data_IF_687313585411
#
_entry.id   IF_687313585411
#
_cell.length_a   1.000
_cell.length_b   1.000
_cell.length_c   1.000
_cell.angle_alpha   90.00
_cell.angle_beta   90.00
_cell.angle_gamma   90.00
#
_symmetry.space_group_name_H-M   'P 1'
#
loop_
_entity.id
_entity.type
_entity.pdbx_description
1 polymer ?
#
# COMPACT_ATOMS: atom_id res chain seq x y z
N UNK A 1 3.26 1.27 -2.27
CA UNK A 1 4.41 2.40 -3.15
C UNK A 1 3.73 3.73 -2.94
N UNK A 2 3.09 4.35 -1.77
CA UNK A 2 2.88 5.44 -1.45
C UNK A 2 4.22 6.48 -1.46
N UNK A 3 4.50 7.53 -1.93
CA UNK A 3 5.80 8.11 -1.76
C UNK A 3 5.39 9.93 -1.86
N UNK A 4 5.88 10.30 -0.61
CA UNK A 4 5.56 11.18 -0.12
C UNK A 4 6.96 12.35 0.33
N UNK A 5 6.76 14.12 0.23
CA UNK A 5 7.65 14.16 0.94
C UNK A 5 7.46 15.88 1.12
N UNK A 6 8.10 16.41 2.64
CA UNK A 6 7.78 17.53 2.57
C UNK A 6 9.05 17.86 3.55
N UNK A 7 9.05 19.40 4.01
CA UNK A 7 10.25 20.31 4.56
C UNK A 7 9.74 21.14 5.40
N UNK A 8 10.15 21.55 6.71
CA UNK A 8 9.59 22.21 7.47
C UNK A 8 11.03 22.44 8.85
N UNK A 9 10.13 22.78 9.65
CA UNK A 9 10.89 23.64 11.43
C UNK A 9 11.38 22.02 11.75
N UNK A 10 12.10 21.81 13.10
CA UNK A 10 11.61 20.61 13.13
C UNK A 10 10.26 20.27 14.26
N UNK A 11 9.59 20.95 14.53
CA UNK A 11 8.25 21.57 15.38
C UNK A 11 7.41 20.70 14.12
N UNK A 12 7.51 21.17 13.17
CA UNK A 12 6.70 20.39 12.27
C UNK A 12 7.11 18.79 11.49
N UNK A 13 8.54 18.69 11.46
CA UNK A 13 8.81 17.19 11.17
C UNK A 13 8.72 16.12 12.33
N UNK A 14 8.70 16.55 13.77
CA UNK A 14 8.18 16.24 15.03
C UNK A 14 7.23 15.53 15.01
N UNK A 15 6.42 16.44 14.71
CA UNK A 15 4.78 16.07 14.52
C UNK A 15 4.42 15.28 13.32
N UNK A 16 5.04 15.35 12.09
CA UNK A 16 4.83 14.15 11.21
C UNK A 16 5.65 12.66 11.74
N UNK A 17 6.66 12.81 12.05
CA UNK A 17 7.52 11.18 12.71
C UNK A 17 6.49 10.97 13.70
N UNK A 18 5.78 11.51 15.09
CA UNK A 18 4.58 11.07 15.74
C UNK A 18 3.69 10.33 14.80
N UNK A 19 3.04 11.23 14.13
CA UNK A 19 1.50 10.69 12.82
C UNK A 19 2.02 10.06 12.93
N UNK A 20 3.03 9.40 11.40
CA UNK A 20 3.67 8.81 10.78
C UNK A 20 3.82 7.26 11.36
N UNK A 21 4.55 7.72 12.66
CA UNK A 21 5.25 6.70 13.55
C UNK A 21 6.08 5.76 12.59
N UNK A 22 7.32 6.03 11.54
CA UNK A 22 7.89 5.26 10.56
C UNK A 22 8.46 3.86 11.79
N UNK A 23 8.31 3.44 10.79
CA UNK A 23 9.21 1.50 11.40
C UNK A 23 10.94 2.12 11.40
N UNK A 24 11.53 2.69 10.37
CA UNK A 24 12.73 2.77 10.45
C UNK A 24 12.98 4.56 9.84
N UNK A 25 13.85 4.87 9.97
CA UNK A 25 14.40 6.67 9.70
C UNK A 25 15.73 6.52 9.40
N UNK A 26 15.96 6.91 7.95
CA UNK A 26 17.44 7.11 7.38
C UNK A 26 17.73 8.62 7.95
N UNK A 27 18.84 8.50 8.13
CA UNK A 27 19.52 9.66 8.75
C UNK A 27 20.86 9.93 7.90
N UNK A 28 21.49 10.93 7.86
CA UNK A 28 22.57 11.47 7.32
C UNK A 28 23.61 10.38 8.06
N UNK A 29 24.81 10.31 7.95
CA UNK A 29 25.65 9.69 8.87
C UNK A 29 26.16 10.03 10.16
N UNK A 30 26.87 11.38 9.21
CA UNK A 30 27.18 12.56 10.72
C UNK A 30 26.35 13.48 11.47
N UNK A 31 24.77 12.94 10.83
CA UNK A 31 24.17 14.00 11.32
C UNK A 31 23.28 13.04 12.26
N UNK A 32 23.41 11.45 12.40
CA UNK A 32 22.52 10.75 13.52
C UNK A 32 22.36 11.08 15.21
N UNK A 33 23.76 12.13 15.67
CA UNK A 33 23.66 12.34 17.21
C UNK A 33 22.46 13.74 16.96
N UNK A 34 22.78 14.49 16.13
CA UNK A 34 21.94 15.50 16.06
C UNK A 34 20.50 14.82 15.72
N UNK A 35 19.99 14.04 15.01
CA UNK A 35 18.94 14.08 14.75
C UNK A 35 18.30 13.11 16.29
N UNK A 36 18.85 12.07 17.04
CA UNK A 36 18.78 11.98 18.31
C UNK A 36 18.30 12.44 19.28
N UNK A 37 19.43 13.73 19.49
CA UNK A 37 19.06 14.96 20.22
C UNK A 37 17.86 15.72 20.25
N UNK A 38 17.39 15.75 18.76
CA UNK A 38 16.28 16.63 18.41
C UNK A 38 15.13 15.38 18.51
N UNK A 39 15.35 14.29 17.99
CA UNK A 39 13.61 13.65 18.16
C UNK A 39 13.65 12.26 18.90
N UNK A 40 14.65 12.51 19.79
CA UNK A 40 15.04 11.28 20.82
C UNK A 40 15.41 10.13 19.88
N UNK A 41 16.11 9.19 20.64
CA UNK A 41 16.70 7.41 20.43
C UNK A 41 15.98 6.20 20.29
N UNK A 42 14.27 6.73 20.72
CA UNK A 42 13.48 5.36 20.14
C UNK A 42 13.09 4.78 19.04
N UNK A 43 13.37 5.78 18.17
CA UNK A 43 13.62 5.20 16.56
C UNK A 43 14.27 4.30 16.19
N UNK A 44 13.90 3.10 15.46
CA UNK A 44 15.41 2.23 14.29
C UNK A 44 15.65 3.54 13.18
N UNK A 45 16.84 3.89 13.81
CA UNK A 45 17.83 4.95 13.02
C UNK A 45 18.75 4.01 11.77
N UNK A 46 18.93 4.06 10.38
CA UNK A 46 20.17 3.40 9.26
C UNK A 46 20.06 4.90 9.45
N UNK A 47 21.69 5.30 9.15
CA UNK A 47 22.30 5.36 9.00
C UNK A 47 22.80 5.88 7.25
N UNK A 48 23.45 6.33 6.38
CA UNK A 48 23.41 6.59 5.15
C UNK A 48 24.51 7.84 4.71
N UNK A 49 25.42 7.08 4.20
CA UNK A 49 26.95 7.86 3.46
C UNK A 49 26.29 9.15 3.29
N UNK A 50 26.99 10.65 3.31
CA UNK A 50 26.75 11.68 3.25
C UNK A 50 26.49 11.96 1.79
N UNK A 51 27.19 11.56 0.50
CA UNK A 51 26.80 11.93 -0.82
C UNK A 51 25.53 11.75 -1.00
N UNK A 52 24.68 10.64 -0.28
CA UNK A 52 23.51 10.09 -0.36
C UNK A 52 22.25 11.30 -0.42
N UNK A 53 23.36 12.26 0.87
CA UNK A 53 22.04 13.14 0.82
C UNK A 53 22.47 14.65 0.22
N UNK A 54 22.85 14.72 -0.90
CA UNK A 54 23.11 15.66 -1.68
C UNK A 54 22.00 15.81 -3.01
N UNK A 55 22.06 17.32 -3.48
CA UNK A 55 20.72 17.64 -3.87
C UNK A 55 21.25 16.87 -5.61
N UNK A 56 22.27 17.19 -6.15
CA UNK A 56 22.50 16.54 -7.42
C UNK A 56 22.25 15.09 -7.48
N UNK A 57 22.49 13.87 -6.31
CA UNK A 57 22.38 12.51 -6.05
C UNK A 57 20.86 12.46 -6.17
N UNK A 58 20.11 13.40 -5.06
CA UNK A 58 18.92 12.94 -4.96
C UNK A 58 18.03 13.50 -6.46
N UNK A 59 18.56 14.37 -7.00
CA UNK A 59 17.45 14.62 -8.56
C UNK A 59 18.03 13.99 -9.61
N UNK A 60 19.11 13.42 -9.68
CA UNK A 60 19.49 12.47 -10.72
C UNK A 60 18.83 11.21 -9.93
N UNK A 61 18.64 10.71 -9.01
CA UNK A 61 18.21 9.46 -8.86
C UNK A 61 16.40 9.60 -8.65
N UNK A 62 15.82 10.52 -8.86
CA UNK A 62 14.70 10.78 -9.00
C UNK A 62 14.21 10.81 -10.09
N UNK A 63 14.78 11.80 -10.93
CA UNK A 63 14.89 11.95 -12.17
C UNK A 63 14.35 10.26 -13.23
N UNK A 64 16.13 9.33 -12.56
CA UNK A 64 15.78 7.91 -13.49
C UNK A 64 14.76 7.79 -13.02
N UNK A 65 14.24 7.51 -11.67
CA UNK A 65 13.19 6.33 -11.48
C UNK A 65 11.92 6.73 -12.07
N UNK A 66 11.42 8.01 -12.01
CA UNK A 66 10.08 8.66 -13.00
C UNK A 66 10.37 9.09 -13.81
N UNK A 67 11.21 8.43 -14.64
CA UNK A 67 11.98 8.82 -16.15
C UNK A 67 11.38 10.39 -16.30
N UNK A 68 11.64 11.32 -15.78
CA UNK A 68 10.92 12.93 -15.87
C UNK A 68 12.16 13.65 -16.01
N UNK A 69 12.56 14.73 -16.68
CA UNK A 69 13.60 15.36 -17.18
C UNK A 69 13.70 16.38 -15.92
N UNK A 70 12.82 16.54 -15.25
CA UNK A 70 12.36 17.94 -14.35
C UNK A 70 11.26 17.18 -13.16
N UNK A 71 11.82 17.66 -12.37
CA UNK A 71 10.49 17.33 -10.90
C UNK A 71 9.52 18.64 -10.72
N UNK A 72 9.40 19.50 -11.86
CA UNK A 72 8.29 20.32 -11.50
C UNK A 72 6.69 19.98 -11.56
N UNK A 73 6.68 19.05 -12.86
CA UNK A 73 5.63 18.03 -12.69
C UNK A 73 4.81 17.42 -11.55
N UNK A 74 5.75 17.19 -10.80
CA UNK A 74 5.07 16.65 -9.51
C UNK A 74 4.55 17.89 -7.83
N UNK A 75 5.27 18.82 -8.73
CA UNK A 75 4.78 20.64 -7.49
C UNK A 75 5.89 20.39 -6.28
N UNK A 76 7.26 19.49 -6.50
CA UNK A 76 8.13 19.85 -5.58
C UNK A 76 9.59 20.20 -5.89
N UNK A 77 9.35 20.73 -6.98
CA UNK A 77 10.51 21.13 -7.72
C UNK A 77 11.67 22.37 -6.47
N UNK A 78 10.74 22.86 -5.33
CA UNK A 78 11.44 24.36 -4.60
C UNK A 78 11.76 23.66 -3.46
N UNK A 79 11.00 22.14 -3.42
CA UNK A 79 11.34 21.54 -1.67
C UNK A 79 12.64 20.96 -1.81
N UNK A 80 14.03 21.72 -1.57
CA UNK A 80 15.29 21.24 -1.97
C UNK A 80 15.47 20.27 -0.84
N UNK A 81 15.12 20.19 0.77
CA UNK A 81 15.49 19.01 1.77
C UNK A 81 14.24 17.98 1.50
N UNK A 82 13.33 18.11 0.80
CA UNK A 82 12.11 17.44 0.87
C UNK A 82 12.71 16.53 -0.33
N UNK A 83 13.42 16.57 -1.44
CA UNK A 83 14.07 16.20 -2.64
C UNK A 83 15.22 15.35 -2.02
N UNK A 84 16.20 15.73 -1.34
CA UNK A 84 17.08 15.15 -0.98
C UNK A 84 16.86 14.37 0.00
N UNK A 85 15.87 14.04 0.98
CA UNK A 85 15.48 12.78 1.65
C UNK A 85 14.71 12.09 0.74
N UNK A 86 13.84 12.82 -0.61
CA UNK A 86 13.28 11.26 -1.33
C UNK A 86 14.13 10.56 -1.84
N UNK A 87 15.24 10.76 -2.60
CA UNK A 87 16.17 10.45 -3.24
C UNK A 87 16.85 9.53 -2.19
N UNK A 88 17.44 10.07 -0.70
CA UNK A 88 17.79 8.89 -0.11
C UNK A 88 17.04 7.62 0.03
N UNK A 89 15.80 8.04 0.61
CA UNK A 89 15.15 6.92 0.48
C UNK A 89 14.75 5.67 -0.69
N UNK A 90 14.85 6.32 -2.41
CA UNK A 90 15.43 5.48 -3.37
C UNK A 90 16.71 4.98 -3.40
N UNK A 91 17.76 5.80 -3.24
CA UNK A 91 18.82 5.02 -3.18
C UNK A 91 18.93 3.45 -1.47
N UNK A 92 18.04 3.95 -0.81
CA UNK A 92 18.19 2.98 0.11
C UNK A 92 17.60 1.74 -0.41
N UNK A 93 16.34 2.12 -0.75
CA UNK A 93 15.88 0.91 -1.78
C UNK A 93 16.75 0.12 -2.34
N UNK A 94 17.90 0.82 -3.40
CA UNK A 94 18.49 0.20 -4.34
C UNK A 94 20.27 -0.67 -3.37
N UNK A 95 19.89 -0.08 -2.15
CA UNK A 95 21.52 -0.68 -1.33
C UNK A 95 20.59 -1.64 -0.39
N UNK A 96 19.63 -1.88 0.01
CA UNK A 96 18.46 -2.83 0.45
C UNK A 96 18.15 -4.06 -0.60
N UNK A 97 18.41 -3.66 -1.88
CA UNK A 97 17.77 -4.88 -3.20
C UNK A 97 16.72 -4.83 -3.19
N UNK A 98 16.47 -4.02 -3.41
CA UNK A 98 14.55 -3.90 -3.85
C UNK A 98 14.42 -3.64 -4.91
N UNK A 99 14.76 -4.67 -6.44
CA UNK A 99 14.79 -4.45 -7.58
C UNK A 99 13.71 -3.40 -8.40
N UNK A 100 12.49 -3.79 -7.66
CA UNK A 100 11.62 -3.64 -8.90
C UNK A 100 10.32 -2.40 -8.05
N UNK A 101 10.87 -1.26 -7.64
CA UNK A 101 10.35 -0.53 -7.21
C UNK A 101 9.64 0.85 -8.04
N UNK A 102 9.17 0.43 -9.17
CA UNK A 102 8.66 0.99 -10.56
C UNK A 102 7.22 1.07 -10.21
N UNK A 103 6.57 0.29 -9.35
CA UNK A 103 5.05 0.80 -8.39
C UNK A 103 5.15 1.98 -8.06
N UNK A 104 6.30 2.33 -7.52
CA UNK A 104 6.22 4.31 -7.41
C UNK A 104 6.49 4.61 -7.79
N UNK A 105 5.20 5.58 -8.37
CA UNK A 105 4.92 6.08 -9.60
C UNK A 105 4.49 7.93 -10.05
N UNK A 106 4.67 7.99 -8.15
CA UNK A 106 4.61 9.72 -7.94
C UNK A 106 5.14 10.67 -6.77
N UNK A 107 5.54 11.12 -6.81
CA UNK A 107 6.12 12.00 -5.26
C UNK A 107 5.44 13.08 -5.05
N UNK A 108 4.40 12.69 -3.90
CA UNK A 108 3.32 13.80 -3.44
C UNK A 108 3.97 14.86 -2.64
N UNK A 109 3.55 16.09 -2.53
CA UNK A 109 3.78 16.94 -1.39
C UNK A 109 2.44 16.46 -0.02
N UNK A 110 3.29 16.41 1.31
CA UNK A 110 2.34 17.19 2.02
C UNK A 110 2.50 18.24 2.43
N UNK A 111 0.85 18.89 2.21
CA UNK A 111 0.62 20.14 2.11
C UNK A 111 0.31 20.12 3.88
N UNK A 112 1.16 20.69 4.40
CA UNK A 112 0.70 21.06 6.28
C UNK A 112 -0.85 22.14 6.34
N UNK A 113 -1.11 22.86 5.21
CA UNK A 113 -2.10 23.88 5.13
C UNK A 113 -3.71 22.90 5.12
N UNK A 114 -3.35 21.57 4.57
CA UNK A 114 -4.56 20.95 3.86
C UNK A 114 -5.67 20.16 5.08
N UNK A 115 -4.57 19.75 6.51
CA UNK A 115 -4.94 19.36 7.12
C UNK A 115 -4.98 19.82 9.07
N UNK A 116 -5.32 19.75 9.82
CA UNK A 116 -5.17 20.28 10.93
C UNK A 116 -4.09 19.82 11.61
N UNK A 117 -3.34 20.81 12.08
CA UNK A 117 -1.86 20.46 12.48
C UNK A 117 -1.75 20.11 14.38
N UNK A 118 -1.81 18.40 14.48
CA UNK A 118 -1.94 17.72 15.72
C UNK A 118 -0.45 17.65 16.07
N UNK A 119 -0.30 18.02 17.34
CA UNK A 119 1.07 17.20 17.87
C UNK A 119 0.78 16.25 18.46
N UNK A 120 2.28 15.78 18.86
CA UNK A 120 2.70 14.16 19.75
C UNK A 120 1.45 14.19 20.59
N UNK A 121 1.72 15.41 21.57
CA UNK A 121 0.79 15.26 22.58
C UNK A 121 -0.71 15.42 22.90
N UNK A 122 -1.14 16.56 22.18
CA UNK A 122 -2.81 16.01 21.59
C UNK A 122 -2.96 14.89 20.87
N UNK A 123 -2.20 14.11 20.30
CA UNK A 123 -2.73 12.77 19.61
C UNK A 123 -2.81 11.76 20.35
N UNK A 124 -1.87 11.92 21.83
CA UNK A 124 -1.67 11.28 22.92
C UNK A 124 -2.79 11.45 24.05
N UNK A 125 -3.24 12.97 23.78
CA UNK A 125 -4.08 12.91 25.58
C UNK A 125 -5.26 12.62 25.20
N UNK A 126 -5.46 13.05 23.78
CA UNK A 126 -7.04 12.69 23.31
C UNK A 126 -6.71 11.65 22.74
N UNK A 127 -6.02 10.43 23.14
CA UNK A 127 -6.05 9.06 22.86
C UNK A 127 -6.81 8.50 21.45
N UNK A 128 -5.86 9.63 20.19
CA UNK A 128 -6.75 8.86 19.46
C UNK A 128 -6.05 8.20 18.68
N UNK A 129 -5.18 7.62 18.52
CA UNK A 129 -4.29 6.21 18.53
C UNK A 129 -4.51 4.93 19.22
N UNK A 130 -3.92 5.25 20.77
CA UNK A 130 -4.34 4.03 21.59
C UNK A 130 -4.57 4.98 22.76
N UNK A 131 -4.54 3.56 23.73
CA UNK A 131 -5.21 4.42 25.05
C UNK A 131 -4.06 4.51 25.76
N UNK A 132 -4.26 5.59 26.83
CA UNK A 132 -2.89 5.43 27.78
C UNK A 132 -3.38 4.68 29.23
N UNK A 133 -4.18 4.31 29.60
CA UNK A 133 -4.58 3.21 30.75
C UNK A 133 -4.71 1.53 30.09
N UNK A 134 -4.72 1.22 31.08
CA UNK A 134 -5.10 -0.17 30.55
C UNK A 134 -6.42 -0.72 30.55
N UNK A 135 -6.97 -1.20 30.33
CA UNK A 135 -8.26 -1.54 29.53
C UNK A 135 -8.82 -0.33 29.11
N UNK A 136 -8.26 1.04 28.97
CA UNK A 136 -8.75 2.20 28.31
C UNK A 136 -8.93 1.60 26.71
N UNK A 137 -10.11 2.58 25.63
CA UNK A 137 -10.32 2.37 24.33
C UNK A 137 -9.79 4.10 23.49
N UNK A 138 -8.81 3.66 22.89
CA UNK A 138 -8.54 5.08 21.92
C UNK A 138 -9.39 5.54 21.03
N UNK A 139 -9.76 6.65 20.48
CA UNK A 139 -10.78 6.96 19.22
C UNK A 139 -10.68 5.82 18.07
N UNK A 140 -9.58 5.78 17.51
CA UNK A 140 -9.68 4.67 16.53
C UNK A 140 -9.75 3.48 17.10
N UNK A 141 -9.24 2.54 18.39
CA UNK A 141 -10.02 1.69 18.50
C UNK A 141 -11.56 1.59 18.49
N UNK A 142 -12.63 2.56 18.32
CA UNK A 142 -13.72 2.69 18.57
C UNK A 142 -14.29 2.73 17.32
N UNK A 143 -13.80 3.66 16.62
CA UNK A 143 -13.92 3.79 14.91
C UNK A 143 -13.60 2.75 13.86
N UNK A 144 -12.97 1.90 14.40
CA UNK A 144 -12.29 1.18 13.59
C UNK A 144 -13.07 0.12 13.54
N UNK A 145 -13.99 -0.18 12.43
CA UNK A 145 -15.07 -1.29 12.00
C UNK A 145 -14.61 -1.88 10.98
N UNK A 146 -13.67 -1.45 10.03
CA UNK A 146 -12.86 -1.49 8.61
C UNK A 146 -12.81 -3.00 8.56
N UNK A 147 -12.99 -3.53 6.65
CA UNK A 147 -13.78 -4.83 6.70
C UNK A 147 -11.75 -5.19 6.35
N UNK A 148 -11.12 -4.35 5.74
CA UNK A 148 -9.65 -4.68 4.75
C UNK A 148 -8.81 -3.73 5.79
N UNK A 149 -7.56 -4.63 6.02
CA UNK A 149 -6.70 -3.42 6.45
C UNK A 149 -6.12 -2.82 6.09
N UNK A 150 -6.24 -1.96 4.73
CA UNK A 150 -5.92 -1.42 3.66
C UNK A 150 -6.94 0.08 4.28
N UNK A 151 -8.04 -0.53 4.65
CA UNK A 151 -8.90 0.45 4.98
C UNK A 151 -8.71 0.85 6.64
N UNK A 152 -8.33 -0.02 7.42
CA UNK A 152 -7.78 0.37 8.95
C UNK A 152 -6.53 1.02 8.92
N UNK A 153 -5.90 1.05 7.64
CA UNK A 153 -4.62 1.89 7.65
C UNK A 153 -4.71 3.31 7.02
N UNK A 154 -6.08 3.48 6.31
CA UNK A 154 -6.97 4.45 5.98
C UNK A 154 -7.67 5.06 7.25
N UNK A 155 -7.91 5.01 7.58
CA UNK A 155 -8.79 5.41 8.97
C UNK A 155 -7.75 5.84 9.78
N UNK A 156 -6.85 5.03 10.23
CA UNK A 156 -5.54 5.55 11.26
C UNK A 156 -5.04 6.93 10.35
N UNK A 157 -4.97 6.85 9.94
CA UNK A 157 -4.29 8.42 8.64
C UNK A 157 -5.53 9.45 8.74
N UNK A 158 -6.58 9.27 8.69
CA UNK A 158 -7.64 10.34 8.63
C UNK A 158 -7.81 10.83 9.85
N UNK A 159 -7.91 9.91 11.15
CA UNK A 159 -7.70 10.58 12.11
C UNK A 159 -6.47 10.98 12.92
N UNK A 160 -5.78 11.22 12.48
CA UNK A 160 -4.37 12.04 12.98
C UNK A 160 -4.26 13.17 11.97
N UNK A 161 -4.82 13.36 10.80
CA UNK A 161 -4.84 13.77 9.56
C UNK A 161 -6.23 14.98 9.11
N UNK A 162 -6.80 15.39 10.00
CA UNK A 162 -8.14 16.10 10.28
C UNK A 162 -8.22 16.96 8.82
N UNK A 163 -9.20 16.95 7.95
CA UNK A 163 -8.93 17.89 6.56
C UNK A 163 -9.43 19.46 7.47
N UNK A 164 -8.45 20.56 7.06
CA UNK A 164 -9.03 21.68 7.22
C UNK A 164 -9.93 22.18 6.06
N UNK A 165 -10.59 21.77 5.28
CA UNK A 165 -11.21 22.44 3.92
C UNK A 165 -12.42 21.97 4.11
N UNK A 166 -13.51 22.71 3.89
CA UNK A 166 -14.99 22.31 3.81
C UNK A 166 -15.44 21.76 2.54
N UNK A 167 -14.69 21.66 1.60
CA UNK A 167 -15.59 21.09 0.66
C UNK A 167 -15.23 19.30 0.40
N UNK A 168 -13.90 19.26 0.70
CA UNK A 168 -13.23 17.84 0.98
C UNK A 168 -14.51 17.03 2.05
N UNK A 169 -14.54 17.94 3.47
CA UNK A 169 -15.26 16.69 4.32
C UNK A 169 -16.68 16.34 4.08
N UNK A 170 -17.25 17.99 3.66
CA UNK A 170 -18.61 17.57 3.09
C UNK A 170 -19.30 16.81 1.78
N UNK A 171 -18.19 16.34 1.24
CA UNK A 171 -17.87 15.29 -0.30
C UNK A 171 -17.95 13.87 0.77
N UNK A 172 -17.12 13.52 1.44
CA UNK A 172 -17.16 13.02 2.42
C UNK A 172 -18.29 12.21 3.11
N UNK A 173 -19.35 13.20 3.83
CA UNK A 173 -20.38 13.31 4.65
C UNK A 173 -21.38 13.14 3.99
N UNK A 174 -21.37 13.01 2.29
CA UNK A 174 -22.32 12.74 1.59
C UNK A 174 -22.64 11.32 0.80
N UNK A 175 -21.11 11.28 0.52
CA UNK A 175 -20.81 9.73 0.59
C UNK A 175 -21.66 8.77 2.05
N UNK A 176 -21.05 9.15 3.00
CA UNK A 176 -21.55 8.68 4.08
C UNK A 176 -23.14 8.50 4.47
N UNK A 177 -23.53 9.86 4.06
CA UNK A 177 -25.06 9.88 4.04
C UNK A 177 -25.36 9.14 2.93
N UNK A 178 -25.06 9.05 1.97
CA UNK A 178 -25.62 7.99 0.83
C UNK A 178 -25.78 6.57 1.09
N UNK A 179 -25.00 5.81 2.11
CA UNK A 179 -24.83 4.45 2.36
C UNK A 179 -25.29 4.34 3.73
N UNK A 180 -25.61 5.22 4.13
CA UNK A 180 -26.70 5.42 5.40
C UNK A 180 -28.48 5.42 4.80
N UNK A 181 -28.84 6.11 3.83
CA UNK A 181 -29.61 6.23 3.38
C UNK A 181 -30.23 4.48 2.14
N UNK A 182 -29.25 3.92 1.60
CA UNK A 182 -29.18 2.55 1.01
C UNK A 182 -28.29 1.80 1.33
N UNK A 183 -29.07 1.07 2.46
CA UNK A 183 -28.88 -0.38 2.85
C UNK A 183 -28.07 -1.78 2.31
N UNK A 184 -28.91 -1.71 1.17
CA UNK A 184 -28.69 -2.96 0.18
C UNK A 184 -27.23 -2.13 -0.53
N UNK A 185 -27.15 -1.14 -0.57
CA UNK A 185 -25.53 -1.00 -1.37
C UNK A 185 -24.01 -0.75 -0.25
N UNK A 186 -24.74 -0.81 0.81
CA UNK A 186 -23.96 -1.21 2.33
C UNK A 186 -23.56 -2.33 2.06
N UNK A 187 -24.76 -3.38 2.53
CA UNK A 187 -24.46 -4.30 2.44
C UNK A 187 -23.64 -5.20 1.12
N UNK A 188 -23.95 -4.92 -0.45
CA UNK A 188 -22.85 -5.28 -1.14
C UNK A 188 -21.54 -5.10 -1.13
N UNK A 189 -21.38 -3.80 -0.91
CA UNK A 189 -19.89 -2.94 -0.09
C UNK A 189 -19.69 -4.72 0.39
N UNK A 190 -20.01 -4.46 2.09
CA UNK A 190 -19.45 -5.09 3.09
C UNK A 190 -19.11 -6.48 2.18
N UNK A 191 -20.21 -7.08 1.95
CA UNK A 191 -19.61 -8.44 1.31
C UNK A 191 -18.34 -8.22 0.59
N UNK A 192 -18.52 -7.60 -0.81
CA UNK A 192 -17.17 -7.36 -2.16
C UNK A 192 -16.40 -7.01 -1.04
N UNK A 193 -15.88 -5.95 -0.11
CA UNK A 193 -15.14 -5.72 0.51
C UNK A 193 -14.03 -7.23 1.18
N UNK A 194 -15.30 -7.77 1.49
CA UNK A 194 -14.49 -8.88 2.65
C UNK A 194 -13.56 -9.95 1.71
N UNK A 195 -14.24 -9.85 0.61
CA UNK A 195 -13.53 -10.51 -0.36
C UNK A 195 -11.78 -9.83 -0.67
N UNK A 196 -12.27 -9.04 -0.96
CA UNK A 196 -10.59 -8.09 -1.21
C UNK A 196 -9.28 -8.71 -0.67
N UNK A 197 -9.69 -8.63 0.68
CA UNK A 197 -8.63 -8.43 1.56
C UNK A 197 -7.35 -7.44 1.53
N UNK A 198 -5.59 -7.42 1.91
CA UNK A 198 -4.77 -6.58 1.84
C UNK A 198 -4.33 -6.32 0.32
N UNK A 199 -4.91 -6.05 -0.59
CA UNK A 199 -4.60 -6.08 -2.02
C UNK A 199 -3.51 -5.03 -2.12
N UNK A 200 -3.67 -4.02 -1.67
CA UNK A 200 -2.74 -2.88 -1.58
C UNK A 200 -1.05 -3.81 -1.58
N UNK A 201 -0.98 -4.88 -0.39
CA UNK A 201 0.54 -5.55 -0.07
C UNK A 201 0.38 -6.52 -1.03
N UNK A 202 -0.37 -7.01 -1.82
CA UNK A 202 -0.20 -7.93 -2.87
C UNK A 202 0.23 -7.21 -3.61
N UNK A 203 -0.51 -6.12 -4.08
CA UNK A 203 0.23 -5.54 -5.31
C UNK A 203 1.89 -5.20 -5.28
N UNK A 204 2.07 -4.49 -3.91
CA UNK A 204 3.69 -4.12 -3.11
C UNK A 204 4.45 -5.48 -3.33
N UNK A 205 4.09 -6.79 -3.57
CA UNK A 205 5.02 -7.76 -3.28
C UNK A 205 5.51 -8.21 -4.78
N UNK A 206 3.47 -8.40 -5.74
CA UNK A 206 3.81 -8.46 -7.00
C UNK A 206 4.95 -7.58 -8.18
N UNK A 207 4.68 -6.19 -7.57
CA UNK A 207 6.01 -4.99 -8.20
C UNK A 207 7.28 -6.00 -7.91
N UNK A 208 7.63 -6.18 -6.43
CA UNK A 208 9.07 -6.70 -6.30
C UNK A 208 8.99 -8.27 -6.24
N UNK A 209 8.07 -8.99 -6.97
CA UNK A 209 8.66 -10.10 -7.77
C UNK A 209 8.27 -11.07 -6.99
N UNK A 210 8.20 -10.59 -5.19
CA UNK A 210 8.12 -11.82 -3.94
C UNK A 210 6.47 -12.07 -4.02
N UNK A 211 5.65 -12.34 -4.69
CA UNK A 211 3.90 -12.63 -4.80
C UNK A 211 4.03 -14.01 -4.98
N UNK A 212 3.43 -14.75 -3.89
CA UNK A 212 3.10 -15.84 -3.93
C UNK A 212 2.37 -16.43 -5.06
N UNK A 213 1.72 -17.49 -5.45
CA UNK A 213 0.58 -18.17 -5.87
C UNK A 213 -0.64 -17.89 -5.18
N UNK A 214 -0.85 -18.08 -4.07
CA UNK A 214 -1.84 -18.35 -3.28
C UNK A 214 -2.19 -16.82 -2.90
N UNK A 215 -1.54 -15.55 -3.03
CA UNK A 215 -1.33 -14.00 -3.52
C UNK A 215 -2.29 -14.21 -4.84
N UNK A 216 -1.34 -14.52 -5.49
CA UNK A 216 -1.67 -14.36 -7.39
C UNK A 216 -3.63 -14.86 -7.30
N UNK A 217 -3.64 -15.98 -7.01
CA UNK A 217 -5.25 -16.41 -6.97
C UNK A 217 -5.89 -15.55 -6.11
N UNK A 218 -5.92 -14.61 -4.81
CA UNK A 218 -6.13 -13.76 -4.29
C UNK A 218 -6.42 -12.29 -5.03
N UNK A 219 -5.40 -12.25 -5.30
CA UNK A 219 -5.35 -11.00 -6.14
C UNK A 219 -7.15 -11.29 -7.29
N UNK A 220 -6.99 -12.45 -8.16
CA UNK A 220 -8.24 -12.58 -8.93
C UNK A 220 -9.27 -12.46 -7.89
N UNK A 221 -9.42 -12.99 -6.55
CA UNK A 221 -10.55 -12.73 -6.09
C UNK A 221 -10.93 -11.14 -5.84
N UNK A 222 -10.28 -10.87 -5.37
CA UNK A 222 -10.18 -9.32 -5.46
C UNK A 222 -10.93 -8.50 -6.57
N UNK A 223 -9.87 -8.64 -7.47
CA UNK A 223 -9.90 -8.29 -8.72
C UNK A 223 -12.12 -8.64 -9.37
N UNK A 224 -12.54 -10.06 -9.46
CA UNK A 224 -13.63 -10.46 -9.32
C UNK A 224 -14.84 -9.29 -8.41
N UNK A 225 -14.21 -9.13 -7.11
CA UNK A 225 -15.06 -8.15 -6.29
C UNK A 225 -15.61 -6.80 -6.33
N UNK A 226 -14.20 -6.25 -7.09
CA UNK A 226 -14.40 -5.26 -7.92
C UNK A 226 -16.09 -4.76 -8.70
N UNK A 227 -15.54 -6.08 -9.41
CA UNK A 227 -16.89 -5.58 -11.04
C UNK A 227 -18.13 -5.01 -9.72
N UNK A 228 -19.04 -5.94 -8.89
CA UNK A 228 -20.24 -5.57 -8.35
C UNK A 228 -20.45 -3.89 -7.91
N UNK A 229 -18.83 -3.75 -7.22
CA UNK A 229 -18.64 -2.49 -6.51
C UNK A 229 -18.87 -1.57 -7.26
N UNK A 230 -18.03 -1.56 -9.09
CA UNK A 230 -18.22 -0.66 -9.79
C UNK A 230 -19.54 0.10 -10.93
N UNK A 231 -20.28 -1.60 -10.58
CA UNK A 231 -21.49 -1.72 -11.42
C UNK A 231 -22.54 -0.39 -10.49
N UNK A 232 -22.30 -0.64 -9.15
CA UNK A 232 -23.36 -0.23 -7.90
C UNK A 232 -22.89 1.11 -7.55
N UNK A 233 -21.86 1.27 -7.96
CA UNK A 233 -21.14 2.86 -8.18
C UNK A 233 -21.90 3.92 -8.91
N UNK A 234 -21.61 3.57 -10.12
CA UNK A 234 -21.77 3.77 -11.21
C UNK A 234 -23.09 4.18 -11.56
N UNK A 235 -24.23 3.39 -11.06
CA UNK A 235 -25.61 3.04 -10.81
C UNK A 235 -26.38 4.26 -9.67
N UNK A 236 -25.44 4.61 -8.57
CA UNK A 236 -25.44 5.34 -7.81
C UNK A 236 -26.14 6.65 -7.81
N UNK A 237 -26.95 7.03 -7.29
CA UNK A 237 -27.00 9.07 -7.37
C UNK A 237 -26.36 10.11 -7.28
N UNK A 238 -25.21 9.01 -6.54
CA UNK A 238 -23.98 10.27 -6.12
C UNK A 238 -23.13 10.55 -6.91
N UNK A 239 -22.85 12.02 -7.52
CA UNK A 239 -21.76 12.19 -8.29
C UNK A 239 -20.46 11.85 -8.03
N UNK A 240 -20.15 11.36 -6.29
CA UNK A 240 -18.96 11.44 -5.73
C UNK A 240 -18.37 9.52 -5.75
N UNK A 241 -19.40 8.93 -5.69
CA UNK A 241 -19.28 7.65 -6.43
C UNK A 241 -19.17 6.98 -7.61
N UNK A 242 -19.98 7.82 -8.32
CA UNK A 242 -20.13 7.57 -9.50
C UNK A 242 -18.12 8.03 -10.20
N UNK A 243 -17.78 8.92 -9.65
CA UNK A 243 -16.27 9.51 -10.13
C UNK A 243 -15.03 8.19 -9.39
N UNK A 244 -15.81 7.71 -8.00
CA UNK A 244 -14.83 6.42 -7.66
C UNK A 244 -15.31 5.45 -8.65
N UNK A 245 -16.58 5.16 -8.81
CA UNK A 245 -16.56 4.01 -9.79
C UNK A 245 -16.50 4.11 -11.21
N UNK A 246 -16.29 5.54 -11.84
CA UNK A 246 -15.00 5.06 -12.89
C UNK A 246 -13.50 5.29 -12.92
N UNK A 247 -13.07 5.24 -11.90
CA UNK A 247 -11.77 4.57 -11.07
C UNK A 247 -11.76 3.51 -11.31
N UNK A 248 -12.37 2.49 -10.75
CA UNK A 248 -12.45 1.38 -10.56
C UNK A 248 -12.49 0.91 -12.00
N UNK A 249 -11.17 -0.23 -11.55
CA UNK A 249 -10.99 -1.40 -12.94
C UNK A 249 -11.10 -2.39 -12.61
N UNK A 250 -11.78 -3.63 -12.87
CA UNK A 250 -11.92 -4.72 -12.66
C UNK A 250 -10.22 -6.02 -13.61
N UNK A 251 -10.12 -5.11 -14.27
CA UNK A 251 -8.62 -5.82 -14.92
C UNK A 251 -8.98 -7.00 -15.32
N UNK A 252 -9.98 -7.21 -16.47
CA UNK A 252 -10.57 -8.91 -16.61
C UNK A 252 -9.72 -9.33 -17.86
N UNK A 253 -8.45 -8.61 -18.16
CA UNK A 253 -7.34 -9.29 -18.87
C UNK A 253 -6.23 -10.00 -17.77
N UNK A 254 -6.27 -9.49 -16.77
CA UNK A 254 -5.65 -10.13 -15.94
C UNK A 254 -5.94 -10.87 -15.30
N UNK A 255 -7.62 -10.93 -14.35
CA UNK A 255 -8.38 -11.91 -14.07
C UNK A 255 -8.37 -13.02 -14.65
N UNK A 256 -8.89 -13.14 -16.49
CA UNK A 256 -9.21 -13.93 -16.70
C UNK A 256 -7.63 -15.31 -16.98
N UNK A 257 -6.66 -14.71 -17.12
CA UNK A 257 -5.39 -14.76 -17.06
C UNK A 257 -5.11 -15.83 -15.94
N UNK A 258 -5.09 -15.03 -15.18
CA UNK A 258 -4.97 -15.65 -13.29
C UNK A 258 -5.65 -16.92 -13.86
N UNK A 259 -6.73 -16.85 -13.74
CA UNK A 259 -8.04 -18.40 -13.73
C UNK A 259 -7.60 -19.13 -15.11
N UNK A 260 -6.84 -19.01 -15.93
CA UNK A 260 -6.28 -19.88 -16.85
C UNK A 260 -5.31 -20.24 -16.19
N UNK A 261 -4.29 -19.75 -15.73
CA UNK A 261 -3.01 -20.19 -15.50
C UNK A 261 -2.65 -20.40 -14.57
N UNK A 262 -3.22 -20.39 -13.64
CA UNK A 262 -3.17 -20.99 -12.11
C UNK A 262 -4.12 -21.82 -11.71
N UNK A 263 -3.38 -22.63 -10.89
CA UNK A 263 -4.62 -23.65 -10.30
C UNK A 263 -5.54 -22.60 -9.01
N UNK A 264 -6.83 -23.30 -8.88
CA UNK A 264 -7.72 -22.44 -7.67
C UNK A 264 -6.97 -22.43 -6.17
N UNK A 265 -6.50 -23.62 -5.88
CA UNK A 265 -6.08 -23.82 -4.55
C UNK A 265 -4.73 -24.24 -4.69
N UNK A 266 -3.32 -23.34 -5.10
CA UNK A 266 -2.67 -23.37 -5.11
C UNK A 266 -1.25 -23.79 -4.03
N UNK A 267 0.04 -24.49 -3.51
CA UNK A 267 0.47 -24.11 -2.21
C UNK A 267 0.70 -23.02 -2.17
N UNK A 268 1.19 -23.03 -0.59
CA UNK A 268 1.76 -21.79 -0.34
C UNK A 268 3.38 -21.29 -0.65
N UNK A 269 3.96 -21.85 -1.10
CA UNK A 269 5.09 -22.17 -1.02
C UNK A 269 5.71 -22.45 -2.95
N UNK A 270 6.24 -21.00 -3.45
CA UNK A 270 6.78 -21.60 -5.23
C UNK A 270 7.75 -22.82 -4.90
N UNK A 271 8.35 -23.42 -4.07
CA UNK A 271 9.11 -24.06 -4.40
C UNK A 271 8.30 -25.35 -4.34
N UNK A 272 7.43 -25.60 -3.95
CA UNK A 272 6.42 -27.06 -3.93
C UNK A 272 5.69 -27.02 -5.34
N UNK A 273 5.95 -26.26 -6.01
CA UNK A 273 5.13 -26.33 -7.91
C UNK A 273 4.09 -26.43 -7.71
N UNK A 274 3.55 -27.29 -9.04
CA UNK A 274 2.08 -27.68 -9.23
C UNK A 274 1.14 -26.14 -9.02
N UNK A 275 1.65 -25.62 -9.04
CA UNK A 275 0.59 -24.16 -8.86
C UNK A 275 0.37 -23.65 -10.98
N UNK A 276 0.57 -24.01 -11.68
CA UNK A 276 0.63 -23.91 -13.16
C UNK A 276 -0.80 -24.98 -13.55
N UNK A 277 -1.78 -24.20 -13.88
CA UNK A 277 -2.62 -24.83 -14.88
C UNK A 277 -2.27 -25.86 -15.56
N UNK A 278 -3.09 -27.51 -15.94
CA UNK A 278 -3.11 -28.22 -16.95
C UNK A 278 -3.30 -27.42 -18.42
N UNK A 279 -2.73 -27.74 -19.61
CA UNK A 279 -2.84 -27.05 -20.74
C UNK A 279 -2.01 -25.56 -21.08
N UNK A 280 -1.05 -25.06 -19.77
CA UNK A 280 -0.72 -23.61 -19.60
C UNK A 280 0.74 -23.95 -20.64
N UNK A 281 1.40 -24.81 -20.35
CA UNK A 281 2.54 -25.11 -21.03
C UNK A 281 2.59 -26.34 -21.39
N UNK A 282 2.66 -27.22 -22.63
CA UNK A 282 3.07 -28.33 -23.60
C UNK A 282 3.80 -28.92 -22.75
N UNK A 283 5.48 -28.36 -22.42
CA UNK A 283 6.62 -28.89 -22.15
C UNK A 283 6.51 -29.16 -20.43
N UNK A 284 6.25 -28.50 -20.16
CA UNK A 284 5.77 -28.71 -18.30
C UNK A 284 4.87 -29.88 -18.16
N UNK A 285 3.82 -30.04 -18.99
CA UNK A 285 2.89 -30.73 -18.80
C UNK A 285 2.81 -32.09 -19.16
N UNK A 286 4.05 -32.63 -20.02
CA UNK A 286 5.02 -33.19 -20.61
C UNK A 286 5.82 -34.22 -19.61
N UNK A 287 6.48 -33.02 -18.59
CA UNK A 287 7.74 -33.33 -17.25
C UNK A 287 6.58 -34.02 -15.89
N UNK A 288 5.27 -33.10 -16.17
CA UNK A 288 4.66 -33.57 -14.87
C UNK A 288 4.05 -35.37 -15.16
N UNK A 289 3.85 -35.54 -16.33
CA UNK A 289 3.54 -36.82 -17.28
C UNK A 289 4.57 -37.71 -16.76
N UNK A 290 5.92 -37.67 -16.82
CA UNK A 290 6.61 -38.14 -16.78
C UNK A 290 7.47 -38.80 -15.19
N UNK A 291 7.18 -37.69 -14.72
CA UNK A 291 7.12 -37.49 -12.87
C UNK A 291 6.29 -38.48 -12.18
N UNK A 292 5.03 -38.34 -12.72
CA UNK A 292 3.75 -38.94 -12.05
C UNK A 292 3.60 -40.38 -12.56
N UNK A 293 3.55 -40.89 -13.36
CA UNK A 293 3.59 -42.07 -14.47
C UNK A 293 4.03 -43.02 -13.94
N UNK A 294 5.08 -42.89 -13.18
CA UNK A 294 6.54 -43.99 -12.91
C UNK A 294 5.34 -44.63 -11.44
N UNK A 295 4.72 -43.93 -10.25
CA UNK A 295 4.29 -44.91 -9.76
C UNK A 295 2.62 -44.96 -10.27
N UNK A 296 2.10 -44.81 -11.11
CA UNK A 296 0.90 -45.41 -11.93
C UNK A 296 1.33 -47.06 -12.20
N UNK A 297 2.91 -47.07 -12.85
CA UNK A 297 3.32 -48.05 -13.69
C UNK A 297 3.54 -48.99 -12.43
N UNK A 298 4.32 -48.35 -11.48
CA UNK A 298 4.87 -49.50 -10.49
C UNK A 298 3.34 -50.00 -9.48
N UNK A 299 2.38 -49.46 -9.34
CA UNK A 299 1.22 -49.74 -9.37
C UNK A 299 0.53 -50.79 -9.88
N UNK A 300 0.73 -50.85 -10.94
CA UNK A 300 0.15 -51.92 -12.02
C UNK A 300 1.26 -52.90 -12.26
N UNK A 301 2.48 -52.59 -12.17
CA UNK A 301 2.88 -54.22 -11.75
C UNK A 301 2.68 -54.89 -10.21
N UNK A 302 2.42 -54.11 -9.01
CA UNK A 302 2.04 -54.90 -8.06
C UNK A 302 0.86 -55.40 -8.32
N UNK A 303 -0.42 -55.27 -9.30
CA UNK A 303 -1.40 -55.88 -8.97
C UNK A 303 -1.22 -57.17 -10.23
N UNK A 304 -0.02 -57.41 -10.73
CA UNK A 304 0.59 -59.10 -11.43
C UNK A 304 0.61 -59.60 -11.05
#
# INVERSE_FOLDING_TARGET
GEFLTTEGTHESIDKLLSNFSPKEVLVEHNKKRKFEELFGSGWLISALDDWIFTENAARDRLKSHFKSSSLKGFGVDHLEQGIIASGAILHYMDITQHPNIEHINSLTRIEEDRFVRLDKFTVRNLELLSAMNEGGKSLLGVLDKTISPMGSRLMRRWVVFPLKEVKPIEDRLNVVEHFFRDPELKKLLTQQLSLIGDLERIISKAAVGRITPREVVQLKVALNAIEPIKEAFNESGNSKLKEMGERLNPCPLMRDRIEKEIVPDPPALINKGGFISKGVNNELDELRDIAFSGKDYLLKLQQR
#
